data_IF_313127384266
#
_entry.id   IF_313127384266
#
_cell.length_a   1.000
_cell.length_b   1.000
_cell.length_c   1.000
_cell.angle_alpha   90.00
_cell.angle_beta   90.00
_cell.angle_gamma   90.00
#
_symmetry.space_group_name_H-M   'P 1'
#
loop_
_entity.id
_entity.type
_entity.pdbx_description
1 polymer ?
#
# COMPACT_ATOMS: atom_id res chain seq x y z
N UNK A 1 29.08 4.68 -4.65
CA UNK A 1 29.63 6.06 -3.76
C UNK A 1 29.09 5.62 -2.91
N UNK A 2 29.97 5.89 -1.59
CA UNK A 2 29.80 5.18 -0.03
C UNK A 2 29.26 6.74 0.24
N UNK A 3 28.50 6.91 1.05
CA UNK A 3 27.26 8.15 2.07
C UNK A 3 28.75 8.12 3.05
N UNK A 4 28.00 9.86 3.16
CA UNK A 4 28.98 10.67 4.14
C UNK A 4 28.85 9.90 5.86
N UNK A 5 29.87 10.21 6.41
CA UNK A 5 29.97 9.36 7.87
C UNK A 5 28.58 9.44 8.53
N UNK A 6 28.23 11.02 8.40
CA UNK A 6 27.08 11.77 9.19
C UNK A 6 25.71 11.19 8.50
N UNK A 7 25.59 10.98 7.33
CA UNK A 7 24.79 10.27 6.71
C UNK A 7 24.44 9.02 6.83
N UNK A 8 25.40 7.86 7.36
CA UNK A 8 25.24 6.52 7.36
C UNK A 8 25.04 6.30 9.08
N UNK A 9 25.37 7.54 9.93
CA UNK A 9 25.48 7.30 11.20
C UNK A 9 24.01 7.91 11.90
N UNK A 10 22.90 8.86 10.98
CA UNK A 10 21.76 8.92 10.81
C UNK A 10 20.76 7.56 9.91
N UNK A 11 21.31 7.03 8.97
CA UNK A 11 20.60 5.88 8.42
C UNK A 11 20.41 5.01 9.42
N UNK A 12 21.49 4.60 10.42
CA UNK A 12 21.27 3.28 11.66
C UNK A 12 20.53 4.21 12.43
N UNK A 13 20.95 5.51 13.08
CA UNK A 13 19.87 5.98 13.78
C UNK A 13 18.67 5.88 13.48
N UNK A 14 18.12 5.57 12.34
CA UNK A 14 16.46 5.79 11.80
C UNK A 14 16.03 4.16 11.60
N UNK A 15 17.45 3.44 11.67
CA UNK A 15 16.57 2.00 11.75
C UNK A 15 16.43 1.66 13.12
N UNK A 16 17.33 1.92 13.80
CA UNK A 16 17.50 0.98 14.94
C UNK A 16 16.61 1.56 16.29
N UNK A 17 17.00 2.88 16.46
CA UNK A 17 16.31 3.86 17.49
C UNK A 17 14.71 4.10 16.98
N UNK A 18 14.61 4.67 15.59
CA UNK A 18 13.60 5.20 15.20
C UNK A 18 12.58 3.83 14.93
N UNK A 19 13.21 2.36 14.39
CA UNK A 19 12.79 1.52 13.55
C UNK A 19 11.61 1.56 12.62
N UNK A 20 12.29 2.35 11.99
CA UNK A 20 11.38 2.83 10.38
C UNK A 20 11.54 1.78 9.47
N UNK A 21 10.35 1.83 8.64
CA UNK A 21 10.44 0.53 7.62
C UNK A 21 11.36 0.45 6.79
N UNK A 22 11.88 -0.60 6.54
CA UNK A 22 12.69 -1.08 5.42
C UNK A 22 12.30 -0.11 3.66
N UNK A 23 11.16 0.12 3.86
CA UNK A 23 11.08 0.67 2.23
C UNK A 23 11.04 1.98 1.95
N UNK A 24 10.44 3.11 4.20
CA UNK A 24 11.27 4.22 4.36
C UNK A 24 12.76 4.15 3.95
N UNK A 25 14.01 3.91 4.89
CA UNK A 25 14.84 3.45 5.12
C UNK A 25 15.42 3.43 3.41
N UNK A 26 15.19 2.49 2.71
CA UNK A 26 15.53 2.82 0.87
C UNK A 26 15.44 4.41 0.60
N UNK A 27 13.92 4.09 0.55
CA UNK A 27 13.49 5.95 0.25
C UNK A 27 14.69 7.22 0.82
N UNK A 28 14.88 6.92 1.75
CA UNK A 28 15.20 7.89 2.74
C UNK A 28 17.42 7.78 2.38
N UNK A 29 17.83 6.46 2.15
CA UNK A 29 18.74 6.35 1.66
C UNK A 29 19.25 6.97 0.04
N UNK A 30 18.07 6.82 -0.71
CA UNK A 30 18.37 7.31 -2.10
C UNK A 30 18.20 8.92 -2.13
N UNK A 31 17.51 9.62 -1.23
CA UNK A 31 17.75 10.67 -0.61
C UNK A 31 19.14 11.36 -0.23
N UNK A 32 19.77 10.72 0.61
CA UNK A 32 20.78 11.42 1.23
C UNK A 32 22.17 10.97 0.13
N UNK A 33 22.07 10.01 -1.09
CA UNK A 33 22.57 10.08 -2.12
C UNK A 33 22.46 11.04 -2.78
N UNK A 34 21.31 11.60 -3.11
CA UNK A 34 20.99 12.72 -3.87
C UNK A 34 21.47 14.30 -3.44
N UNK A 35 21.04 14.03 -1.85
CA UNK A 35 21.74 15.35 -0.76
C UNK A 35 23.55 15.77 -1.00
N UNK A 36 23.99 14.81 -0.98
CA UNK A 36 25.68 14.08 -1.19
C UNK A 36 26.16 14.99 -2.43
N UNK A 37 25.57 14.73 -3.66
CA UNK A 37 26.13 14.53 -5.19
C UNK A 37 25.56 16.14 -4.90
N UNK A 38 24.78 16.67 -4.23
CA UNK A 38 24.12 18.18 -4.46
C UNK A 38 25.68 18.94 -4.26
N UNK A 39 25.66 18.53 -2.44
CA UNK A 39 26.38 19.25 -1.81
C UNK A 39 28.14 19.29 -2.50
N UNK A 40 28.55 17.87 -3.05
CA UNK A 40 29.60 17.81 -3.32
C UNK A 40 29.89 18.66 -4.59
N UNK A 41 29.01 18.40 -5.99
CA UNK A 41 28.59 19.38 -7.04
C UNK A 41 28.78 20.80 -6.79
N UNK A 42 27.89 21.45 -5.38
CA UNK A 42 28.40 22.80 -4.88
C UNK A 42 29.97 22.95 -4.14
N UNK A 43 30.73 22.35 -3.81
CA UNK A 43 31.94 22.17 -3.26
C UNK A 43 31.74 22.95 -1.64
N UNK A 44 30.47 22.48 -1.05
CA UNK A 44 29.74 22.90 0.21
C UNK A 44 29.49 21.45 1.07
N UNK A 45 30.25 21.56 2.13
CA UNK A 45 30.38 20.67 3.04
C UNK A 45 28.61 20.15 3.83
N UNK A 46 28.78 19.28 3.86
CA UNK A 46 26.99 18.64 4.31
C UNK A 46 26.42 19.53 5.68
N UNK A 47 27.47 20.00 6.68
CA UNK A 47 27.34 20.86 8.34
C UNK A 47 27.34 22.03 7.73
N UNK A 48 27.65 22.83 6.36
CA UNK A 48 27.81 24.12 6.11
C UNK A 48 26.33 24.19 4.64
N UNK A 49 25.62 23.67 4.51
CA UNK A 49 24.53 23.81 2.91
C UNK A 49 23.35 24.48 4.14
N UNK A 50 23.53 25.52 3.35
CA UNK A 50 22.42 27.02 3.67
C UNK A 50 20.82 26.57 2.87
N UNK A 51 20.07 27.30 3.81
CA UNK A 51 18.29 27.47 2.98
C UNK A 51 18.55 27.64 1.51
N UNK A 52 19.42 28.48 0.63
CA UNK A 52 19.34 28.88 -0.46
C UNK A 52 19.95 27.47 -1.42
N UNK A 53 20.74 26.78 -1.08
CA UNK A 53 20.73 25.54 -1.75
C UNK A 53 19.93 24.77 -1.39
N UNK A 54 19.47 24.24 -0.58
CA UNK A 54 18.30 23.55 -0.46
C UNK A 54 17.55 23.86 -1.29
N UNK A 55 16.74 25.20 -1.53
CA UNK A 55 15.96 25.93 -2.93
C UNK A 55 16.41 25.20 -3.82
N UNK A 56 17.42 25.50 -4.12
CA UNK A 56 18.69 25.70 -5.75
C UNK A 56 18.10 23.88 -5.92
N UNK A 57 18.21 22.91 -5.16
CA UNK A 57 18.61 21.56 -5.46
C UNK A 57 17.23 20.67 -5.37
N UNK A 58 15.76 21.51 -4.54
CA UNK A 58 14.36 21.08 -4.90
C UNK A 58 14.46 21.54 -6.37
N UNK A 59 14.57 22.54 -6.65
CA UNK A 59 14.42 23.47 -8.36
C UNK A 59 14.88 22.32 -9.18
N UNK A 60 16.21 22.02 -9.17
CA UNK A 60 16.82 21.11 -10.21
C UNK A 60 16.56 19.90 -9.88
N UNK A 61 15.50 19.51 -8.65
CA UNK A 61 14.96 18.17 -9.09
C UNK A 61 13.45 17.62 -9.61
N UNK A 62 13.22 19.66 -9.04
CA UNK A 62 11.95 19.51 -10.54
C UNK A 62 12.03 19.88 -11.80
N UNK A 63 13.16 20.32 -12.06
CA UNK A 63 13.27 20.73 -13.47
C UNK A 63 13.58 19.19 -13.82
N UNK A 64 13.87 18.26 -13.44
CA UNK A 64 14.61 17.18 -14.13
C UNK A 64 13.35 16.09 -13.60
N UNK A 65 12.47 16.52 -13.71
CA UNK A 65 10.81 15.95 -14.03
C UNK A 65 10.30 15.32 -12.55
N UNK A 66 11.06 15.28 -11.63
CA UNK A 66 10.70 14.98 -10.27
C UNK A 66 9.53 15.26 -9.74
N UNK A 67 8.12 14.09 -9.30
CA UNK A 67 6.94 14.39 -9.13
C UNK A 67 7.29 15.28 -7.64
N UNK A 68 6.29 15.82 -7.54
CA UNK A 68 6.65 17.14 -6.06
C UNK A 68 6.32 16.33 -5.37
N UNK A 69 5.26 15.03 -5.15
CA UNK A 69 5.31 13.76 -4.15
C UNK A 69 6.91 12.70 -3.91
N UNK A 70 7.61 13.27 -4.80
CA UNK A 70 9.08 12.38 -4.77
C UNK A 70 9.52 13.68 -3.48
N UNK A 71 10.08 15.16 -3.94
CA UNK A 71 10.79 16.06 -4.00
C UNK A 71 9.83 16.49 -2.29
N UNK A 72 8.86 16.22 -1.59
CA UNK A 72 8.50 16.55 -0.96
C UNK A 72 8.90 15.15 0.03
N UNK A 73 9.15 13.85 0.32
CA UNK A 73 10.02 13.04 0.61
C UNK A 73 11.30 13.61 0.56
N UNK A 74 12.11 13.84 -0.72
CA UNK A 74 13.60 14.22 -0.45
C UNK A 74 13.86 15.03 0.73
N UNK A 75 12.99 16.14 0.32
CA UNK A 75 13.01 17.36 1.92
C UNK A 75 13.07 17.07 3.42
N UNK A 76 11.72 15.67 2.94
CA UNK A 76 11.66 15.17 4.72
C UNK A 76 12.67 14.48 5.15
N UNK A 77 13.08 13.83 4.45
CA UNK A 77 14.45 12.96 4.59
C UNK A 77 15.60 14.02 5.47
N UNK A 78 15.74 14.86 4.16
CA UNK A 78 17.11 16.08 4.68
C UNK A 78 16.48 16.89 5.50
N UNK A 79 15.05 17.01 6.06
CA UNK A 79 14.93 18.04 6.75
C UNK A 79 15.07 17.19 8.45
N UNK A 80 14.57 15.70 8.37
CA UNK A 80 15.30 14.73 9.33
C UNK A 80 16.47 14.76 9.19
N UNK A 81 17.52 14.55 8.70
CA UNK A 81 18.98 14.69 9.41
C UNK A 81 19.40 15.88 9.76
N UNK A 82 19.25 16.68 9.16
CA UNK A 82 19.46 18.23 9.69
C UNK A 82 19.01 18.90 11.12
N UNK A 83 17.68 18.08 11.54
CA UNK A 83 17.19 17.97 12.72
C UNK A 83 18.06 17.68 13.81
N UNK A 84 18.39 16.02 13.26
CA UNK A 84 19.23 15.30 13.75
C UNK A 84 20.64 15.81 14.22
N UNK A 85 21.39 16.65 12.81
CA UNK A 85 22.47 17.36 13.37
C UNK A 85 22.70 18.42 14.35
N UNK A 86 21.12 19.14 13.85
CA UNK A 86 21.33 20.07 15.26
C UNK A 86 21.00 19.65 16.82
N UNK A 87 20.96 18.50 16.97
CA UNK A 87 20.94 17.59 18.57
C UNK A 87 22.00 17.72 18.57
N UNK A 88 22.74 17.43 18.10
CA UNK A 88 24.28 17.35 18.55
C UNK A 88 24.97 18.44 18.65
N UNK A 89 24.78 19.02 18.28
CA UNK A 89 25.14 21.47 17.68
C UNK A 89 26.16 21.10 16.88
N UNK A 90 25.96 20.16 15.74
CA UNK A 90 27.08 20.25 14.54
C UNK A 90 25.85 21.39 13.66
N UNK A 91 25.19 21.66 13.92
CA UNK A 91 24.77 22.86 13.13
C UNK A 91 23.62 23.91 13.34
N UNK A 92 24.05 25.06 13.81
CA UNK A 92 22.84 26.22 14.51
C UNK A 92 21.55 25.64 13.74
N UNK A 93 20.96 26.21 12.37
CA UNK A 93 19.88 26.20 11.44
C UNK A 93 20.08 24.95 11.02
N UNK A 94 18.87 24.32 10.77
CA UNK A 94 18.47 23.51 9.66
C UNK A 94 17.62 23.95 8.34
N UNK A 95 18.54 23.64 7.43
CA UNK A 95 18.54 24.32 6.15
C UNK A 95 17.42 23.98 5.10
N UNK A 96 17.00 23.25 5.95
CA UNK A 96 16.00 22.63 5.60
C UNK A 96 14.35 23.30 5.77
N UNK A 97 14.75 23.92 6.71
CA UNK A 97 13.50 24.69 7.65
C UNK A 97 12.72 25.41 6.45
N UNK A 98 11.50 25.67 6.42
CA UNK A 98 10.67 26.37 5.40
C UNK A 98 10.53 26.32 4.02
N UNK A 99 11.50 25.71 3.20
CA UNK A 99 11.71 24.89 2.25
C UNK A 99 10.27 24.08 2.21
N UNK A 100 9.69 24.30 0.78
CA UNK A 100 8.41 23.32 0.85
C UNK A 100 8.52 22.89 -0.90
N UNK A 101 8.20 21.44 -0.98
CA UNK A 101 8.19 20.94 -2.38
C UNK A 101 7.09 21.64 -3.67
N UNK A 102 6.94 21.86 -4.79
CA UNK A 102 6.17 22.39 -5.42
C UNK A 102 4.65 21.87 -4.91
N UNK A 103 3.61 22.87 -5.42
CA UNK A 103 2.34 22.43 -5.18
C UNK A 103 1.94 21.64 -6.41
N UNK A 104 1.62 20.12 -6.24
CA UNK A 104 1.32 19.05 -7.11
C UNK A 104 -0.50 19.42 -7.26
N UNK A 105 -0.67 19.77 -8.28
CA UNK A 105 -2.76 19.50 -8.53
C UNK A 105 -2.99 18.29 -7.78
N UNK A 106 -3.80 18.33 -6.19
CA UNK A 106 -4.16 17.23 -6.06
C UNK A 106 -5.58 16.61 -6.61
N UNK A 107 -5.13 15.74 -7.44
CA UNK A 107 -6.26 14.87 -8.24
C UNK A 107 -7.01 14.61 -7.13
N UNK A 108 -8.68 14.53 -7.20
CA UNK A 108 -9.48 14.15 -6.27
C UNK A 108 -9.51 12.87 -6.70
N UNK A 109 -8.95 11.98 -5.28
CA UNK A 109 -9.22 10.84 -5.03
C UNK A 109 -10.42 9.94 -5.67
N UNK A 110 -10.14 9.59 -7.22
CA UNK A 110 -11.68 9.17 -7.89
C UNK A 110 -11.78 7.61 -7.59
N UNK A 111 -12.52 7.08 -7.04
CA UNK A 111 -13.36 6.49 -6.32
C UNK A 111 -13.76 5.94 -7.85
N UNK A 112 -13.88 4.56 -8.08
CA UNK A 112 -14.70 4.11 -9.27
C UNK A 112 -16.01 4.21 -8.84
N UNK A 113 -17.20 4.59 -9.73
CA UNK A 113 -18.86 4.04 -9.53
C UNK A 113 -18.85 2.66 -9.00
N UNK A 114 -19.97 2.13 -8.33
CA UNK A 114 -20.37 0.99 -8.12
C UNK A 114 -20.52 0.39 -9.54
N UNK A 115 -21.08 0.60 -10.51
CA UNK A 115 -20.86 -0.50 -11.70
C UNK A 115 -19.49 -0.48 -12.61
N UNK A 116 -19.03 0.61 -12.28
CA UNK A 116 -17.46 -0.18 -12.26
C UNK A 116 -16.72 -0.64 -11.88
N UNK A 117 -16.62 -0.51 -10.32
CA UNK A 117 -15.95 -1.72 -9.66
C UNK A 117 -16.74 -3.15 -9.65
N UNK A 118 -18.01 -3.21 -10.14
CA UNK A 118 -18.44 -4.51 -10.06
C UNK A 118 -17.94 -5.12 -11.55
N UNK A 119 -17.66 -4.41 -12.60
CA UNK A 119 -17.65 -4.53 -13.69
C UNK A 119 -15.80 -5.04 -14.17
N UNK A 120 -15.12 -3.60 -13.25
CA UNK A 120 -13.76 -4.57 -13.38
C UNK A 120 -13.37 -6.03 -12.27
N UNK A 121 -14.38 -6.17 -11.45
CA UNK A 121 -14.33 -7.43 -10.48
C UNK A 121 -14.79 -8.52 -10.99
N UNK A 122 -16.21 -8.35 -12.11
CA UNK A 122 -16.44 -9.66 -13.16
C UNK A 122 -15.64 -9.86 -14.34
N UNK A 123 -15.25 -8.86 -14.66
CA UNK A 123 -14.19 -8.73 -16.06
C UNK A 123 -13.60 -10.18 -15.99
N UNK A 124 -13.66 -11.15 -17.09
CA UNK A 124 -12.85 -12.25 -17.46
C UNK A 124 -12.29 -12.44 -18.53
N UNK A 125 -10.75 -12.97 -18.54
CA UNK A 125 -10.42 -12.71 -20.18
C UNK A 125 -9.84 -14.39 -20.61
N UNK A 126 -11.11 -14.52 -21.24
CA UNK A 126 -10.58 -15.69 -21.92
C UNK A 126 -9.38 -15.85 -23.26
N UNK A 127 -8.57 -14.78 -23.54
CA UNK A 127 -7.61 -14.64 -23.99
C UNK A 127 -6.14 -15.00 -23.16
N UNK A 128 -5.98 -14.33 -21.92
CA UNK A 128 -5.19 -15.00 -21.05
C UNK A 128 -5.19 -16.36 -20.37
N UNK A 129 -4.32 -16.30 -20.20
CA UNK A 129 -3.72 -17.86 -19.14
C UNK A 129 -4.67 -18.17 -18.38
N UNK A 130 -5.95 -19.10 -18.22
CA UNK A 130 -6.96 -19.75 -16.71
C UNK A 130 -6.42 -19.27 -15.43
N UNK A 131 -4.82 -19.91 -15.48
CA UNK A 131 -4.62 -19.66 -14.50
C UNK A 131 -3.88 -18.41 -13.76
N UNK A 132 -3.68 -17.63 -14.94
CA UNK A 132 -3.09 -16.45 -14.50
C UNK A 132 -4.73 -15.23 -14.27
N UNK A 133 -5.48 -15.90 -15.31
CA UNK A 133 -7.10 -15.03 -14.71
C UNK A 133 -7.70 -15.51 -13.25
N UNK A 134 -7.70 -16.89 -12.83
CA UNK A 134 -8.39 -17.10 -11.57
C UNK A 134 -7.45 -16.43 -10.51
N UNK A 135 -6.12 -16.20 -10.54
CA UNK A 135 -5.67 -15.52 -9.71
C UNK A 135 -5.49 -14.25 -9.66
N UNK A 136 -5.55 -13.20 -10.78
CA UNK A 136 -5.87 -12.01 -10.81
C UNK A 136 -7.63 -11.90 -10.76
N UNK A 137 -8.36 -12.22 -11.12
CA UNK A 137 -9.90 -12.04 -10.44
C UNK A 137 -9.84 -12.31 -9.23
N UNK A 138 -9.41 -13.52 -8.33
CA UNK A 138 -9.17 -13.39 -6.71
C UNK A 138 -8.48 -12.21 -5.85
N UNK A 139 -7.26 -11.69 -6.65
CA UNK A 139 -7.19 -10.34 -6.40
C UNK A 139 -7.37 -9.42 -6.47
N UNK A 140 -8.32 -9.22 -7.51
CA UNK A 140 -9.50 -7.63 -7.49
C UNK A 140 -10.60 -8.08 -6.71
N UNK A 141 -11.10 -9.05 -6.87
CA UNK A 141 -12.00 -9.06 -5.61
C UNK A 141 -11.64 -9.00 -3.95
N UNK A 142 -10.15 -9.44 -3.44
CA UNK A 142 -10.00 -9.10 -2.21
C UNK A 142 -9.66 -7.63 -2.51
N UNK A 143 -9.16 -7.17 -3.04
CA UNK A 143 -8.55 -5.64 -3.14
C UNK A 143 -10.01 -4.70 -3.04
N UNK A 144 -11.36 -4.87 -4.39
CA UNK A 144 -12.03 -4.44 -3.96
C UNK A 144 -13.12 -4.94 -2.78
N UNK A 145 -13.31 -5.98 -2.51
CA UNK A 145 -14.40 -6.34 -1.20
C UNK A 145 -13.90 -6.53 -0.13
N UNK A 146 -12.34 -6.25 0.44
CA UNK A 146 -12.27 -6.15 1.64
C UNK A 146 -11.37 -5.01 1.78
N UNK A 147 -11.24 -3.94 0.89
CA UNK A 147 -10.40 -2.94 1.19
C UNK A 147 -9.13 -3.21 1.32
N UNK A 148 -8.29 -4.38 1.07
CA UNK A 148 -6.98 -4.44 1.39
C UNK A 148 -6.04 -3.23 1.02
N UNK A 149 -4.84 -3.32 2.10
CA UNK A 149 -3.66 -2.54 1.04
C UNK A 149 -2.74 -3.45 -0.13
N UNK A 150 -2.45 -3.05 -1.06
CA UNK A 150 -1.34 -4.35 -2.24
C UNK A 150 -0.05 -4.61 -1.10
N UNK A 151 0.66 -4.46 0.39
CA UNK A 151 1.03 -5.04 1.11
C UNK A 151 0.34 -6.02 1.75
N UNK A 152 -0.92 -5.54 2.26
CA UNK A 152 -1.65 -6.29 3.07
C UNK A 152 -2.03 -8.15 2.08
N UNK A 153 -2.50 -7.75 0.76
CA UNK A 153 -2.78 -8.63 -0.40
C UNK A 153 -1.66 -9.49 -0.58
N UNK A 154 -0.25 -8.89 -0.52
CA UNK A 154 0.83 -9.40 -0.92
C UNK A 154 1.31 -10.43 0.36
N UNK A 155 1.07 -10.05 1.50
CA UNK A 155 1.60 -11.01 2.73
C UNK A 155 0.60 -12.24 3.05
N UNK A 156 -0.19 -11.86 2.15
CA UNK A 156 -1.23 -13.42 2.49
C UNK A 156 -0.67 -14.34 1.94
N UNK A 157 -0.32 -15.58 2.98
CA UNK A 157 -0.09 -16.69 2.67
C UNK A 157 -1.36 -17.61 2.36
N UNK A 158 -1.34 -18.92 1.73
CA UNK A 158 -2.22 -20.08 0.82
C UNK A 158 -2.51 -20.42 2.31
N UNK A 159 -1.98 -20.59 3.19
CA UNK A 159 -2.15 -21.08 4.54
C UNK A 159 -1.79 -20.82 5.76
N UNK A 160 -2.89 -20.49 7.10
CA UNK A 160 -2.49 -20.26 8.10
C UNK A 160 -1.14 -21.01 9.03
N UNK A 161 -0.07 -20.01 9.12
CA UNK A 161 0.62 -20.79 9.76
C UNK A 161 1.58 -19.54 11.08
N UNK A 162 2.55 -20.04 11.71
CA UNK A 162 2.86 -19.46 13.18
C UNK A 162 3.85 -17.87 12.29
N UNK A 163 4.10 -18.07 11.32
CA UNK A 163 5.06 -17.41 10.52
C UNK A 163 4.51 -16.84 9.78
N UNK A 164 3.28 -16.45 9.35
CA UNK A 164 2.35 -15.91 8.25
C UNK A 164 2.01 -14.57 8.86
N UNK A 165 2.59 -13.58 7.75
CA UNK A 165 1.76 -12.48 7.66
C UNK A 165 0.49 -11.85 8.05
N UNK A 166 -0.05 -12.98 6.93
CA UNK A 166 -1.85 -12.97 6.86
C UNK A 166 -2.16 -14.13 6.24
N UNK A 167 -2.89 -14.16 6.54
CA UNK A 167 -4.18 -15.34 5.43
C UNK A 167 -5.85 -15.46 5.60
N UNK A 168 -6.21 -16.10 4.72
CA UNK A 168 -8.01 -15.59 4.69
C UNK A 168 -8.23 -17.60 5.29
N UNK A 169 -9.23 -17.31 6.55
CA UNK A 169 -10.41 -18.36 7.07
C UNK A 169 -11.37 -18.22 6.37
N UNK A 170 -11.42 -19.02 5.19
CA UNK A 170 -12.65 -19.71 4.56
C UNK A 170 -14.04 -19.72 5.38
N UNK A 171 -13.78 -20.33 6.28
CA UNK A 171 -14.99 -20.86 7.12
C UNK A 171 -15.10 -19.73 7.98
N UNK A 172 -14.61 -18.78 8.84
CA UNK A 172 -14.93 -17.86 9.39
C UNK A 172 -15.24 -16.93 8.49
N UNK A 173 -15.07 -16.63 6.95
CA UNK A 173 -15.57 -15.72 6.24
C UNK A 173 -14.79 -14.41 6.83
N UNK A 174 -13.16 -14.56 6.84
CA UNK A 174 -12.07 -13.81 7.49
C UNK A 174 -11.22 -13.83 6.97
N UNK A 175 -10.56 -12.39 6.59
CA UNK A 175 -9.05 -12.03 5.80
C UNK A 175 -8.22 -11.58 7.12
N UNK A 176 -7.15 -12.47 8.25
CA UNK A 176 -6.31 -11.89 8.65
C UNK A 176 -4.82 -11.27 8.36
N UNK A 177 -4.94 -9.92 8.74
CA UNK A 177 -3.61 -9.18 8.00
C UNK A 177 -2.91 -8.23 8.87
N UNK A 178 -1.85 -7.91 8.86
CA UNK A 178 -0.96 -7.39 8.97
C UNK A 178 -0.39 -5.84 9.01
N UNK A 179 -1.43 -4.75 9.30
CA UNK A 179 -1.43 -3.77 9.55
C UNK A 179 -0.10 -2.73 9.43
N UNK A 180 -0.20 -1.42 9.27
CA UNK A 180 0.93 -0.54 9.84
C UNK A 180 1.12 -0.76 11.36
N UNK A 181 2.18 -0.89 11.56
CA UNK A 181 2.56 -0.88 13.36
C UNK A 181 2.17 -2.30 13.56
N UNK A 182 2.76 -3.44 12.78
CA UNK A 182 2.43 -4.56 13.17
C UNK A 182 1.34 -4.78 13.92
N UNK A 183 -0.11 -4.27 13.83
CA UNK A 183 -0.93 -4.56 14.26
C UNK A 183 -1.87 -5.79 13.55
N UNK A 184 -2.40 -6.63 14.20
CA UNK A 184 -2.95 -7.43 13.44
C UNK A 184 -4.47 -7.00 13.95
N UNK A 185 -5.47 -7.47 12.33
CA UNK A 185 -6.71 -6.89 12.20
C UNK A 185 -7.47 -8.09 11.09
N UNK A 186 -8.82 -8.47 11.27
CA UNK A 186 -9.84 -9.11 10.73
C UNK A 186 -10.85 -8.43 9.76
N UNK A 187 -10.55 -8.74 8.67
CA UNK A 187 -11.72 -7.89 7.42
C UNK A 187 -12.78 -9.04 7.40
N UNK A 188 -13.80 -8.61 7.10
CA UNK A 188 -15.07 -10.10 6.12
C UNK A 188 -14.32 -10.05 4.98
N UNK A 189 -14.45 -11.26 4.61
CA UNK A 189 -14.49 -11.88 3.23
C UNK A 189 -16.26 -11.81 2.42
N UNK A 190 -16.43 -11.25 1.50
CA UNK A 190 -17.56 -11.30 1.04
C UNK A 190 -17.59 -12.71 -0.32
N UNK A 191 -18.57 -13.25 -0.30
CA UNK A 191 -19.09 -14.50 -0.79
C UNK A 191 -18.13 -14.20 -2.42
N UNK A 192 -18.19 -13.56 -2.64
CA UNK A 192 -17.70 -13.90 -4.44
C UNK A 192 -16.11 -13.50 -3.99
N UNK A 193 -15.60 -12.67 -3.49
CA UNK A 193 -14.43 -13.06 -3.27
C UNK A 193 -13.62 -14.44 -2.50
N UNK A 194 -14.58 -14.75 -1.78
CA UNK A 194 -14.24 -16.67 -1.37
C UNK A 194 -14.41 -17.30 -2.20
N UNK A 195 -15.78 -17.31 -3.27
CA UNK A 195 -15.26 -18.01 -4.96
C UNK A 195 -14.26 -17.75 -5.18
N UNK A 196 -14.23 -16.42 -5.73
CA UNK A 196 -13.05 -16.53 -6.78
C UNK A 196 -11.48 -17.25 -5.60
N UNK A 197 -11.15 -17.00 -4.51
CA UNK A 197 -10.72 -17.40 -3.78
C UNK A 197 -10.43 -18.79 -4.28
N UNK A 198 -11.59 -19.78 -4.03
CA UNK A 198 -11.49 -21.34 -3.80
C UNK A 198 -11.05 -21.45 -5.53
N UNK A 199 -11.58 -21.06 -6.51
CA UNK A 199 -11.17 -21.21 -7.88
C UNK A 199 -9.60 -20.82 -7.79
N UNK A 200 -8.51 -20.06 -7.55
CA UNK A 200 -7.68 -19.66 -7.37
C UNK A 200 -6.90 -20.69 -6.99
N UNK A 201 -6.87 -20.97 -5.66
CA UNK A 201 -6.50 -22.28 -5.05
C UNK A 201 -6.38 -23.74 -5.44
N UNK A 202 -7.59 -24.10 -6.33
CA UNK A 202 -7.76 -25.17 -7.41
C UNK A 202 -6.67 -25.26 -7.78
N UNK A 203 -6.14 -23.88 -8.74
CA UNK A 203 -5.47 -24.43 -9.93
C UNK A 203 -3.56 -23.34 -9.46
N UNK A 204 -3.63 -23.15 -8.13
CA UNK A 204 -2.53 -21.97 -7.46
C UNK A 204 -1.02 -23.35 -7.63
N UNK A 205 -1.20 -24.69 -7.33
CA UNK A 205 -0.85 -25.45 -7.61
C UNK A 205 0.89 -25.96 -8.72
N UNK A 206 -0.50 -25.27 -9.94
CA UNK A 206 0.25 -25.29 -10.88
C UNK A 206 1.42 -24.19 -11.52
N UNK A 207 1.32 -23.24 -10.69
CA UNK A 207 1.83 -21.73 -10.78
C UNK A 207 3.02 -21.85 -9.95
N UNK A 208 2.72 -22.07 -8.51
CA UNK A 208 3.49 -21.74 -7.49
C UNK A 208 4.55 -23.07 -7.42
N UNK A 209 5.74 -22.25 -6.99
CA UNK A 209 7.44 -23.34 -6.67
C UNK A 209 6.99 -24.32 -5.32
N UNK A 210 7.55 -25.39 -5.25
CA UNK A 210 7.50 -26.42 -4.22
C UNK A 210 8.06 -25.28 -3.01
N UNK A 211 6.94 -25.28 -2.12
CA UNK A 211 7.04 -25.15 -0.70
C UNK A 211 7.10 -23.33 -0.90
N UNK A 212 6.18 -22.84 -1.73
CA UNK A 212 6.23 -21.02 -1.68
C UNK A 212 4.62 -20.98 -1.00
N UNK A 213 4.89 -20.08 0.04
CA UNK A 213 4.11 -19.61 1.24
C UNK A 213 3.13 -19.03 0.78
N UNK A 214 3.09 -17.86 -0.40
CA UNK A 214 2.22 -16.83 -0.80
C UNK A 214 0.85 -17.65 -1.55
N UNK A 215 0.12 -16.39 -1.07
CA UNK A 215 -1.54 -16.79 -1.79
C UNK A 215 -1.20 -16.09 -3.30
N UNK A 216 -0.73 -15.61 -3.25
CA UNK A 216 -0.21 -14.87 -4.67
C UNK A 216 0.98 -15.04 -5.44
N UNK A 217 1.10 -15.53 -6.68
CA UNK A 217 2.42 -16.21 -7.00
C UNK A 217 2.55 -15.33 -8.50
N UNK A 218 3.46 -15.10 -8.96
CA UNK A 218 4.26 -14.96 -10.28
C UNK A 218 3.95 -15.82 -10.93
N UNK A 219 4.66 -15.71 -12.44
CA UNK A 219 4.31 -16.58 -13.58
C UNK A 219 6.19 -17.12 -13.17
N UNK A 220 6.72 -17.13 -12.52
CA UNK A 220 8.00 -17.57 -11.88
C UNK A 220 7.94 -18.53 -10.77
N UNK A 221 7.00 -18.93 -10.14
CA UNK A 221 6.24 -19.29 -9.02
C UNK A 221 6.40 -18.65 -7.66
N UNK A 222 7.15 -17.72 -7.53
CA UNK A 222 7.49 -16.46 -6.40
C UNK A 222 6.44 -15.65 -6.18
N UNK A 223 6.43 -15.37 -4.71
CA UNK A 223 5.71 -14.18 -4.08
C UNK A 223 5.44 -13.16 -5.28
N UNK A 224 4.48 -12.34 -5.68
CA UNK A 224 3.75 -11.61 -6.29
C UNK A 224 4.71 -10.00 -5.83
N UNK A 225 5.04 -8.99 -6.77
CA UNK A 225 5.11 -7.58 -6.37
C UNK A 225 4.03 -6.57 -6.19
N UNK A 226 4.67 -5.08 -5.55
CA UNK A 226 3.57 -4.16 -5.94
C UNK A 226 3.36 -3.48 -7.43
N UNK A 227 4.47 -4.12 -8.06
CA UNK A 227 4.58 -3.47 -9.55
C UNK A 227 3.95 -4.41 -10.22
N UNK A 228 3.98 -5.80 -10.21
CA UNK A 228 3.16 -6.76 -11.16
C UNK A 228 1.97 -6.51 -10.64
N UNK A 229 0.97 -6.09 -9.64
CA UNK A 229 -0.56 -6.34 -9.22
C UNK A 229 -0.83 -5.14 -9.72
N UNK A 230 -0.43 -3.77 -9.43
CA UNK A 230 -0.49 -2.91 -10.82
C UNK A 230 -0.69 -2.76 -12.07
N UNK A 231 0.24 -3.66 -12.74
CA UNK A 231 0.30 -3.95 -14.13
C UNK A 231 -0.94 -4.61 -14.87
N UNK A 232 -1.17 -6.17 -13.47
CA UNK A 232 -2.58 -6.62 -13.88
C UNK A 232 -3.26 -5.76 -13.92
N UNK A 233 -3.94 -5.12 -12.71
CA UNK A 233 -4.69 -4.48 -12.65
C UNK A 233 -4.83 -3.23 -13.64
N UNK A 234 -4.34 -2.99 -14.11
CA UNK A 234 -4.33 -1.81 -14.94
C UNK A 234 -4.32 -2.91 -16.61
N UNK A 235 -3.99 -3.99 -16.84
CA UNK A 235 -3.97 -4.60 -18.03
C UNK A 235 -5.83 -5.04 -17.74
N UNK A 236 -6.40 -5.33 -16.85
CA UNK A 236 -7.71 -5.53 -16.61
C UNK A 236 -8.87 -4.81 -16.66
N UNK A 237 -8.36 -3.13 -16.20
CA UNK A 237 -8.87 -1.98 -16.22
C UNK A 237 -9.51 -1.59 -17.82
N UNK A 238 -8.05 -1.38 -19.22
CA UNK A 238 -8.01 -1.69 -20.13
C UNK A 238 -9.04 -2.30 -20.63
N UNK A 239 -9.01 -3.68 -20.75
CA UNK A 239 -9.86 -4.80 -20.98
C UNK A 239 -11.51 -4.82 -20.38
N UNK A 240 -11.71 -4.29 -19.15
CA UNK A 240 -13.09 -4.23 -19.01
C UNK A 240 -13.49 -2.34 -19.42
N UNK A 241 -12.73 -1.83 -20.49
CA UNK A 241 -13.55 -0.44 -21.18
C UNK A 241 -13.76 0.46 -20.25
N UNK A 242 -12.54 0.14 -19.03
CA UNK A 242 -12.50 1.47 -17.97
C UNK A 242 -12.08 2.91 -18.68
N UNK A 243 -12.42 4.04 -18.60
CA UNK A 243 -11.29 5.27 -19.00
C UNK A 243 -10.33 5.73 -17.75
N UNK A 244 -9.80 5.00 -16.85
CA UNK A 244 -8.90 5.33 -15.70
C UNK A 244 -7.93 4.03 -15.68
N UNK A 245 -6.66 4.62 -15.04
CA UNK A 245 -6.05 3.83 -15.12
C UNK A 245 -6.39 3.52 -13.67
N UNK A 246 -6.80 2.02 -13.44
CA UNK A 246 -7.12 1.50 -11.75
C UNK A 246 -5.83 1.31 -10.72
N UNK A 247 -5.94 1.06 -9.82
CA UNK A 247 -4.79 0.73 -9.11
C UNK A 247 -4.90 0.36 -7.54
N UNK A 248 -3.97 -0.30 -6.59
CA UNK A 248 -4.60 -0.74 -5.35
C UNK A 248 -5.78 0.43 -5.01
N UNK A 249 -5.11 1.14 -4.05
CA UNK A 249 -5.52 2.62 -3.58
C UNK A 249 -6.93 3.04 -3.91
N UNK A 250 -7.06 3.16 -5.25
CA UNK A 250 -8.36 3.33 -5.78
C UNK A 250 -9.22 2.50 -5.61
N UNK A 251 -9.35 1.21 -5.81
CA UNK A 251 -10.09 0.00 -5.05
C UNK A 251 -10.80 0.19 -4.10
N UNK A 252 -9.75 0.52 -2.97
CA UNK A 252 -9.76 1.12 -1.47
C UNK A 252 -9.99 1.62 -1.35
N UNK A 253 -10.52 2.78 -1.71
CA UNK A 253 -11.11 4.08 -1.81
C UNK A 253 -12.43 3.71 -2.00
N UNK A 254 -12.71 3.04 -3.05
CA UNK A 254 -14.03 2.71 -3.73
C UNK A 254 -15.05 1.63 -2.98
N UNK A 255 -14.09 0.72 -2.30
CA UNK A 255 -14.29 0.02 -1.01
C UNK A 255 -15.45 1.19 0.19
N UNK A 256 -13.75 2.09 0.41
CA UNK A 256 -14.33 3.00 1.32
C UNK A 256 -15.83 3.79 1.35
N UNK A 257 -15.79 4.30 0.27
CA UNK A 257 -16.67 5.26 0.08
C UNK A 257 -18.30 4.73 -0.80
N UNK A 258 -18.04 3.19 -0.94
CA UNK A 258 -19.92 2.58 -1.33
C UNK A 258 -19.89 2.33 0.21
N UNK A 259 -19.47 1.35 0.81
CA UNK A 259 -19.55 0.99 2.36
C UNK A 259 -20.10 2.18 2.86
N UNK A 260 -19.50 3.56 3.45
CA UNK A 260 -19.79 4.53 3.70
C UNK A 260 -21.25 5.06 3.08
N UNK A 261 -21.39 5.11 2.06
CA UNK A 261 -22.79 5.45 1.13
C UNK A 261 -23.81 5.03 1.49
N UNK A 262 -23.53 3.40 1.54
CA UNK A 262 -24.83 2.14 1.60
C UNK A 262 -25.28 2.21 3.01
N UNK A 263 -23.96 2.11 4.22
CA UNK A 263 -23.73 1.90 5.45
C UNK A 263 -24.18 2.96 6.31
N UNK A 264 -23.85 4.64 6.22
CA UNK A 264 -23.59 5.82 6.99
C UNK A 264 -22.63 5.56 8.12
N UNK A 265 -22.49 4.16 8.09
CA UNK A 265 -21.41 4.51 9.48
C UNK A 265 -20.01 4.56 9.29
N UNK A 266 -19.51 5.43 9.40
CA UNK A 266 -18.18 6.10 8.95
C UNK A 266 -17.22 5.10 10.08
N UNK A 267 -17.25 4.93 11.62
CA UNK A 267 -16.67 4.42 12.44
C UNK A 267 -16.04 2.93 11.55
N UNK A 268 -17.04 2.22 11.73
CA UNK A 268 -17.13 0.91 10.79
C UNK A 268 -16.30 0.78 10.18
N UNK A 269 -16.54 1.97 8.98
CA UNK A 269 -15.58 2.03 7.36
C UNK A 269 -14.01 2.15 8.04
N UNK A 270 -13.92 3.38 8.80
CA UNK A 270 -12.72 3.69 9.74
C UNK A 270 -12.06 1.92 10.33
N UNK A 271 -12.57 1.60 11.05
CA UNK A 271 -12.47 0.25 11.57
C UNK A 271 -11.50 -0.62 10.64
N UNK A 272 -12.52 -0.99 9.64
CA UNK A 272 -12.48 -1.85 8.51
C UNK A 272 -11.42 -1.71 7.84
N UNK A 273 -11.36 -0.31 7.52
CA UNK A 273 -9.77 0.42 6.64
C UNK A 273 -8.37 -0.17 7.88
N UNK A 274 -8.87 0.03 9.51
CA UNK A 274 -7.36 0.53 9.68
C UNK A 274 -6.64 1.43 9.61
N UNK A 275 -7.57 2.48 10.04
CA UNK A 275 -6.98 3.71 10.04
C UNK A 275 -6.31 3.93 11.78
N UNK A 276 -5.66 4.55 11.75
CA UNK A 276 -4.69 4.64 13.09
C UNK A 276 -4.97 5.93 13.67
N UNK A 277 -5.97 6.58 13.73
CA UNK A 277 -5.88 8.00 14.15
C UNK A 277 -7.85 8.01 14.84
N UNK A 278 -7.69 7.64 15.58
CA UNK A 278 -8.48 7.19 16.96
C UNK A 278 -7.73 6.44 17.84
N UNK A 279 -7.70 7.39 18.82
CA UNK A 279 -6.82 7.45 20.55
C UNK A 279 -7.97 6.35 20.96
N UNK A 280 -7.39 4.74 20.71
CA UNK A 280 -7.59 4.01 22.15
C UNK A 280 -7.20 2.54 21.48
N UNK A 281 -6.20 1.62 22.25
CA UNK A 281 -5.64 0.35 22.28
C UNK A 281 -7.23 -0.26 22.54
N UNK A 282 -8.40 -0.12 21.47
CA UNK A 282 -9.10 -1.48 21.69
C UNK A 282 -8.93 -2.99 21.30
N UNK A 283 -8.50 -4.00 22.06
CA UNK A 283 -8.34 -5.02 21.91
C UNK A 283 -9.86 -5.57 20.81
N UNK A 284 -9.48 -6.04 19.92
CA UNK A 284 -10.51 -6.42 18.97
C UNK A 284 -11.08 -7.88 19.82
N UNK A 285 -12.40 -7.46 19.99
CA UNK A 285 -12.86 -8.98 20.61
C UNK A 285 -13.89 -9.48 19.25
N UNK A 286 -14.40 -10.99 19.66
CA UNK A 286 -15.39 -11.25 18.21
C UNK A 286 -16.85 -10.73 18.54
N UNK A 287 -17.01 -9.86 19.20
CA UNK A 287 -18.55 -9.03 19.36
C UNK A 287 -18.28 -7.68 18.32
N UNK A 288 -16.47 -7.46 18.35
CA UNK A 288 -16.58 -5.88 17.24
C UNK A 288 -16.62 -6.56 16.19
N UNK A 289 -15.54 -7.59 15.23
CA UNK A 289 -15.84 -8.32 14.61
C UNK A 289 -17.49 -8.88 13.59
N UNK A 290 -18.33 -9.20 14.83
CA UNK A 290 -19.34 -9.76 14.36
C UNK A 290 -20.63 -8.23 14.05
N UNK A 291 -20.13 -7.22 14.86
CA UNK A 291 -20.91 -6.20 14.24
C UNK A 291 -20.28 -5.34 12.80
N UNK A 292 -18.72 -5.90 12.38
CA UNK A 292 -18.26 -5.04 11.58
C UNK A 292 -18.43 -6.12 10.58
N UNK A 293 -18.95 -6.93 10.67
CA UNK A 293 -19.72 -8.32 9.63
C UNK A 293 -20.57 -8.08 9.15
N UNK A 294 -21.93 -7.92 10.01
CA UNK A 294 -23.11 -7.14 9.96
C UNK A 294 -22.89 -5.89 8.94
N UNK A 295 -22.56 -4.91 8.96
CA UNK A 295 -22.79 -3.71 8.27
C UNK A 295 -21.98 -3.47 6.92
N UNK A 296 -20.50 -4.73 7.42
CA UNK A 296 -20.12 -5.64 5.78
C UNK A 296 -21.32 -5.86 4.58
N UNK A 297 -21.83 -6.90 5.30
CA UNK A 297 -23.04 -8.05 4.64
C UNK A 297 -24.16 -6.95 4.09
N UNK A 298 -24.45 -6.07 5.37
CA UNK A 298 -25.91 -5.12 4.46
C UNK A 298 -25.70 -3.91 3.74
N UNK A 299 -24.50 -3.59 3.06
CA UNK A 299 -24.07 -2.49 2.61
C UNK A 299 -22.64 -3.04 1.50
N UNK A 300 -21.92 -4.01 1.47
CA UNK A 300 -21.24 -3.80 0.40
C UNK A 300 -21.18 -4.47 -0.75
N UNK A 301 -21.71 -4.26 -1.88
CA UNK A 301 -22.33 -5.08 -3.38
C UNK A 301 -21.84 -6.14 -3.07
N UNK A 302 -20.37 -6.69 -3.13
CA UNK A 302 -20.05 -8.08 -3.20
C UNK A 302 -19.99 -9.00 -2.17
N UNK A 303 -20.82 -8.54 -1.03
CA UNK A 303 -20.50 -9.07 0.49
C UNK A 303 -21.44 -10.20 0.16
N UNK A 304 -23.07 -10.68 -0.28
CA UNK A 304 -23.83 -11.37 -0.71
C UNK A 304 -23.35 -12.38 -1.83
N UNK A 305 -23.09 -13.74 -1.44
CA UNK A 305 -23.61 -15.03 -2.50
C UNK A 305 -24.82 -14.54 -3.00
N UNK A 306 -24.55 -14.42 -4.91
CA UNK A 306 -25.63 -14.35 -5.34
C UNK A 306 -25.91 -16.03 -5.67
N UNK A 307 -26.67 -16.53 -5.63
CA UNK A 307 -27.90 -17.63 -5.61
C UNK A 307 -27.29 -17.81 -7.12
N UNK A 308 -26.52 -19.37 -7.90
CA UNK A 308 -25.92 -19.99 -8.88
C UNK A 308 -27.35 -19.65 -9.77
N UNK A 309 -26.87 -18.74 -11.14
CA UNK A 309 -27.98 -18.57 -12.03
C UNK A 309 -28.67 -20.22 -12.25
N UNK A 310 -29.70 -20.59 -12.02
CA UNK A 310 -29.96 -21.71 -12.88
C UNK A 310 -30.12 -21.51 -14.06
#
# INVERSE_FOLDING_TARGET
MLLDGDLLRHLKHLEVERRLAARTLANYQEAFKRLQVFAESAGVALREVQPHHIRRWAGQLHFKGLAPGSIAIELSAWRGFYRWLGRDGHVVLNPVAGVRAPKAPKPLPKALAVDQAVLLADQFDHADSPLLEARDHCMTELLYGCGLRVSELLSLDAQASTQAAGWIDAQDASAHVLGKGSKRRSVPVGGAALRALAAWMEVRGELATTGEAALFVSNRGTRLTPSQVRSRLKLRAIKAGLPTHVHPHMLRHSFASHLLQSSGDLRAVQELLGHASITTTQVYTKLDFGHLSKVYDAAHPRAKLKPPLE
#
